data_IF_474582849057
#
_entry.id   IF_474582849057
#
_cell.length_a   1.000
_cell.length_b   1.000
_cell.length_c   1.000
_cell.angle_alpha   90.00
_cell.angle_beta   90.00
_cell.angle_gamma   90.00
#
_symmetry.space_group_name_H-M   'P 1'
#
loop_
_entity.id
_entity.type
_entity.pdbx_description
1 polymer ?
#
# COMPACT_ATOMS: atom_id res chain seq x y z
N UNK A 1 -34.36 1.82 -29.90
CA UNK A 1 -32.96 2.41 -29.13
C UNK A 1 -32.03 1.66 -29.38
N UNK A 2 -31.08 2.30 -29.78
CA UNK A 2 -29.52 0.81 -30.37
C UNK A 2 -28.39 0.68 -29.23
N UNK A 3 -28.18 -0.80 -29.75
CA UNK A 3 -27.64 -1.46 -28.72
C UNK A 3 -26.14 -1.17 -29.78
N UNK A 4 -25.11 -0.30 -29.12
CA UNK A 4 -23.74 -0.37 -29.91
C UNK A 4 -22.50 -1.19 -29.83
N UNK A 5 -22.64 -2.30 -29.97
CA UNK A 5 -21.35 -3.24 -29.51
C UNK A 5 -20.04 -2.75 -29.73
N UNK A 6 -19.24 -2.63 -29.30
CA UNK A 6 -17.91 -2.60 -28.69
C UNK A 6 -16.73 -4.13 -28.67
N UNK A 7 -16.96 -4.61 -29.72
CA UNK A 7 -15.52 -5.41 -29.57
C UNK A 7 -13.93 -4.84 -29.67
N UNK A 8 -13.65 -5.21 -28.59
CA UNK A 8 -12.05 -4.77 -28.63
C UNK A 8 -11.57 -6.10 -28.65
N UNK A 9 -10.72 -6.03 -29.65
CA UNK A 9 -9.85 -6.97 -30.52
C UNK A 9 -8.59 -7.34 -29.35
N UNK A 10 -8.20 -8.13 -28.74
CA UNK A 10 -6.70 -8.40 -28.33
C UNK A 10 -5.83 -8.93 -29.50
N UNK A 11 -4.85 -8.31 -29.65
CA UNK A 11 -3.75 -8.73 -30.89
C UNK A 11 -2.49 -9.20 -29.86
N UNK A 12 -2.45 -10.92 -29.81
CA UNK A 12 -1.29 -11.33 -29.26
C UNK A 12 -0.31 -11.24 -29.90
N UNK A 13 1.17 -11.25 -29.29
CA UNK A 13 1.88 -11.21 -29.93
C UNK A 13 3.44 -11.85 -29.18
N UNK A 14 3.48 -13.19 -29.71
CA UNK A 14 4.36 -14.12 -29.30
C UNK A 14 5.41 -13.91 -29.90
N UNK A 15 6.54 -14.27 -29.21
CA UNK A 15 8.39 -13.65 -29.97
C UNK A 15 8.56 -14.72 -29.22
N UNK A 16 9.06 -16.02 -30.15
CA UNK A 16 9.75 -17.16 -30.03
C UNK A 16 11.45 -17.01 -30.72
N UNK A 17 12.88 -16.63 -30.09
CA UNK A 17 14.14 -16.23 -30.24
C UNK A 17 14.56 -17.87 -29.66
N UNK A 18 14.63 -18.75 -30.58
CA UNK A 18 15.54 -19.63 -30.13
C UNK A 18 17.74 -19.57 -30.71
N UNK A 19 18.53 -19.96 -29.26
CA UNK A 19 19.31 -20.55 -29.66
C UNK A 19 20.58 -19.87 -30.56
N UNK A 20 21.68 -19.67 -29.81
CA UNK A 20 23.10 -19.23 -30.28
C UNK A 20 24.21 -20.26 -29.38
N UNK A 21 24.58 -21.57 -29.28
CA UNK A 21 25.73 -21.92 -28.47
C UNK A 21 27.28 -21.31 -28.70
N UNK A 22 28.21 -20.66 -27.79
CA UNK A 22 29.21 -20.75 -28.11
C UNK A 22 30.21 -21.14 -26.98
N UNK A 23 30.95 -23.02 -27.38
CA UNK A 23 32.03 -23.21 -26.57
C UNK A 23 33.34 -22.48 -27.61
N UNK A 24 34.17 -23.23 -26.87
CA UNK A 24 35.61 -22.36 -27.14
C UNK A 24 35.96 -21.81 -26.21
N UNK A 25 37.61 -21.74 -25.56
CA UNK A 25 38.37 -22.30 -25.46
C UNK A 25 39.41 -22.92 -24.04
N UNK A 26 39.92 -23.70 -23.72
CA UNK A 26 41.03 -23.98 -22.48
C UNK A 26 41.86 -23.38 -23.13
N UNK A 27 43.40 -22.68 -21.65
CA UNK A 27 44.52 -22.21 -22.20
C UNK A 27 45.14 -23.10 -20.66
N UNK A 28 45.64 -23.18 -20.54
CA UNK A 28 46.75 -24.23 -19.89
C UNK A 28 47.97 -23.63 -19.04
N UNK A 29 48.00 -23.97 -17.58
CA UNK A 29 49.41 -23.82 -16.94
C UNK A 29 49.97 -22.69 -16.48
N UNK A 30 50.77 -22.25 -15.18
CA UNK A 30 51.32 -23.08 -14.29
C UNK A 30 51.80 -22.41 -13.05
N UNK A 31 52.25 -22.59 -12.32
CA UNK A 31 52.22 -22.02 -11.04
C UNK A 31 53.71 -21.27 -10.41
N UNK A 32 53.60 -19.97 -9.56
CA UNK A 32 54.61 -20.17 -9.01
C UNK A 32 54.58 -19.69 -7.42
N UNK A 33 54.97 -20.42 -6.63
CA UNK A 33 55.05 -20.19 -4.87
C UNK A 33 55.52 -19.13 -4.33
N UNK A 34 54.60 -19.25 -2.81
CA UNK A 34 55.01 -18.75 -1.71
C UNK A 34 55.36 -17.18 -1.68
N UNK A 35 55.02 -17.05 -0.75
CA UNK A 35 55.44 -16.37 0.88
C UNK A 35 54.12 -15.90 1.70
N UNK A 36 54.88 -16.62 3.24
CA UNK A 36 54.27 -16.27 4.24
C UNK A 36 54.30 -14.54 4.66
N UNK A 37 53.03 -14.02 5.56
CA UNK A 37 53.44 -12.50 6.25
C UNK A 37 52.07 -12.92 7.90
N UNK A 38 52.48 -13.60 8.22
CA UNK A 38 52.67 -12.71 9.89
C UNK A 38 51.46 -11.89 10.53
N UNK A 39 50.37 -12.42 10.72
CA UNK A 39 49.66 -11.55 11.93
C UNK A 39 49.16 -10.25 11.84
N UNK A 40 48.38 -9.90 11.67
CA UNK A 40 48.06 -8.77 12.82
C UNK A 40 46.58 -8.82 13.13
N UNK A 41 46.19 -9.04 14.53
CA UNK A 41 45.18 -9.22 15.24
C UNK A 41 44.46 -7.49 15.45
N UNK A 42 43.75 -7.28 14.90
CA UNK A 42 43.29 -5.87 14.91
C UNK A 42 42.05 -5.89 16.15
N UNK A 43 42.56 -5.13 17.12
CA UNK A 43 41.59 -5.10 17.64
C UNK A 43 40.19 -4.31 18.07
N UNK A 44 39.13 -4.96 18.32
CA UNK A 44 37.81 -4.16 17.94
C UNK A 44 37.68 -3.10 18.90
N UNK A 45 37.70 -1.76 17.76
CA UNK A 45 37.30 -0.70 18.76
C UNK A 45 35.84 -0.52 19.08
N UNK A 46 35.28 -0.13 20.44
CA UNK A 46 34.08 0.18 20.82
C UNK A 46 32.70 0.38 20.43
N UNK A 47 31.51 -0.29 20.28
CA UNK A 47 31.03 0.18 19.82
C UNK A 47 30.18 1.63 19.99
N UNK A 48 30.17 2.73 19.15
CA UNK A 48 29.26 3.99 19.95
C UNK A 48 28.31 3.48 19.68
N UNK A 49 27.67 4.12 20.69
CA UNK A 49 25.93 4.28 20.61
C UNK A 49 25.31 5.15 20.10
N UNK A 50 25.11 4.26 19.08
CA UNK A 50 24.49 5.16 17.98
C UNK A 50 22.68 5.76 18.49
N UNK A 51 23.15 7.27 17.49
CA UNK A 51 21.70 7.92 17.86
C UNK A 51 20.52 7.11 16.96
N UNK A 52 19.21 7.22 18.14
CA UNK A 52 18.31 6.12 17.22
C UNK A 52 17.64 7.23 16.33
N UNK A 53 17.77 6.50 14.83
CA UNK A 53 17.89 7.29 13.57
C UNK A 53 16.21 6.91 13.71
N UNK A 54 15.66 7.66 13.85
CA UNK A 54 13.91 7.27 13.35
C UNK A 54 13.81 6.81 11.40
N UNK A 55 13.81 5.28 11.42
CA UNK A 55 13.19 4.88 10.33
C UNK A 55 13.68 5.36 9.11
N UNK A 56 15.08 5.06 8.57
CA UNK A 56 15.42 4.82 6.83
C UNK A 56 15.23 3.83 6.47
N UNK A 57 15.26 2.75 6.75
CA UNK A 57 15.18 1.50 6.35
C UNK A 57 13.95 1.18 5.11
N UNK A 58 14.32 0.05 4.00
CA UNK A 58 13.42 0.03 2.86
C UNK A 58 12.01 0.03 3.28
N UNK A 59 11.20 0.40 2.65
CA UNK A 59 9.37 0.25 3.28
C UNK A 59 9.41 -1.23 2.51
N UNK A 60 8.69 -1.65 3.25
CA UNK A 60 8.09 -3.13 2.29
C UNK A 60 7.33 -3.01 1.22
N UNK A 61 7.34 -3.25 0.25
CA UNK A 61 6.76 -3.58 -1.00
C UNK A 61 6.17 -4.63 -1.62
N UNK A 62 4.46 -3.97 -1.66
CA UNK A 62 3.47 -4.69 -2.05
C UNK A 62 2.86 -4.43 -3.49
N UNK A 63 3.03 -5.44 -4.47
CA UNK A 63 2.24 -4.40 -5.43
C UNK A 63 2.88 -3.38 -6.10
N UNK A 64 4.20 -3.15 -5.44
CA UNK A 64 5.05 -1.74 -5.90
C UNK A 64 4.45 -0.38 -5.16
N UNK A 65 3.87 -0.56 -4.24
CA UNK A 65 3.56 0.29 -2.86
C UNK A 65 3.88 0.19 -2.11
N UNK A 66 4.60 1.27 -1.51
CA UNK A 66 5.27 1.29 -0.47
C UNK A 66 4.21 1.20 0.80
N UNK A 67 5.04 0.14 2.00
CA UNK A 67 4.00 0.20 3.29
C UNK A 67 5.24 0.53 4.34
N UNK A 68 4.09 1.27 5.34
CA UNK A 68 4.93 2.35 6.54
C UNK A 68 5.85 1.31 7.22
N UNK A 69 6.74 1.03 7.46
CA UNK A 69 7.29 1.16 8.51
C UNK A 69 6.75 0.78 10.08
N UNK A 70 5.95 1.59 10.17
CA UNK A 70 5.05 1.48 11.30
C UNK A 70 3.80 0.98 11.47
N UNK A 71 3.83 0.35 10.44
CA UNK A 71 1.70 -0.40 10.07
C UNK A 71 2.17 -1.57 10.64
N UNK A 72 1.15 -1.88 11.06
CA UNK A 72 0.77 -3.17 12.03
C UNK A 72 0.90 -4.43 11.26
N UNK A 73 0.59 -5.45 12.03
CA UNK A 73 1.20 -6.98 11.32
C UNK A 73 -0.39 -6.90 10.31
N UNK A 74 -1.39 -6.59 11.04
CA UNK A 74 -2.75 -6.93 10.16
C UNK A 74 -3.14 -6.32 8.65
N UNK A 75 -2.35 -4.55 9.25
CA UNK A 75 -2.29 -4.20 7.52
C UNK A 75 -1.65 -4.95 7.11
N UNK A 76 -0.37 -5.53 7.24
CA UNK A 76 1.12 -6.23 6.38
C UNK A 76 0.12 -7.05 6.16
N UNK A 77 -0.25 -8.11 6.23
CA UNK A 77 -1.46 -9.18 6.05
C UNK A 77 -2.20 -9.11 5.16
N UNK A 78 -3.13 -7.87 5.12
CA UNK A 78 -3.84 -7.83 4.25
C UNK A 78 -3.57 -7.50 2.96
N UNK A 79 -2.48 -6.24 3.21
CA UNK A 79 -1.74 -5.64 1.81
C UNK A 79 -1.00 -7.08 1.27
N UNK A 80 -0.30 -7.90 2.05
CA UNK A 80 0.30 -9.56 1.35
C UNK A 80 -0.76 -10.32 0.35
N UNK A 81 -1.97 -10.15 1.15
CA UNK A 81 -3.28 -11.21 0.71
C UNK A 81 -3.66 -10.31 -0.11
N UNK A 82 -3.85 -9.25 -0.28
CA UNK A 82 -4.60 -8.78 -1.97
C UNK A 82 -3.43 -7.09 -2.50
N UNK A 83 -2.43 -7.62 -2.90
CA UNK A 83 -1.47 -6.72 -3.22
C UNK A 83 -1.77 -5.96 -4.74
N UNK A 84 -2.72 -6.74 -5.51
CA UNK A 84 -3.95 -6.03 -6.44
C UNK A 84 -5.12 -4.60 -6.07
N UNK A 85 -5.07 -4.69 -5.00
CA UNK A 85 -5.84 -3.91 -4.55
C UNK A 85 -5.56 -3.07 -3.69
N UNK A 86 -4.88 -3.07 -3.02
CA UNK A 86 -3.59 -2.26 -2.56
C UNK A 86 -2.74 -1.00 -3.79
N UNK A 87 -2.67 -1.66 -4.56
CA UNK A 87 -1.99 -0.93 -6.17
C UNK A 87 -3.05 -0.23 -6.75
N UNK A 88 -4.07 -0.58 -6.93
CA UNK A 88 -5.28 0.24 -7.28
C UNK A 88 -5.80 1.40 -6.66
N UNK A 89 -5.94 1.34 -5.34
CA UNK A 89 -6.11 2.33 -4.42
C UNK A 89 -5.17 3.24 -4.52
N UNK A 90 -4.22 2.47 -4.19
CA UNK A 90 -2.71 3.85 -4.16
C UNK A 90 -2.94 4.56 -5.16
N UNK A 91 -3.12 3.93 -6.85
CA UNK A 91 -3.11 4.56 -7.83
C UNK A 91 -4.19 5.74 -7.48
N UNK A 92 -5.12 5.49 -7.27
CA UNK A 92 -6.19 6.22 -7.05
C UNK A 92 -5.86 7.61 -6.05
N UNK A 93 -5.22 7.31 -5.46
CA UNK A 93 -4.41 8.39 -3.86
C UNK A 93 -3.33 9.21 -4.74
N UNK A 94 -2.67 8.53 -5.66
CA UNK A 94 -1.75 9.30 -6.89
C UNK A 94 -0.37 8.93 -6.29
N UNK A 95 1.00 9.30 -6.59
CA UNK A 95 2.32 9.04 -6.59
C UNK A 95 2.70 10.02 -5.48
N UNK A 96 3.55 8.62 -4.61
CA UNK A 96 4.46 9.34 -3.06
C UNK A 96 3.35 9.07 -2.32
N UNK A 97 2.27 8.12 -2.40
CA UNK A 97 1.24 7.63 -0.97
C UNK A 97 2.23 6.21 -0.93
N UNK A 98 2.09 6.06 0.06
CA UNK A 98 2.16 4.96 0.55
C UNK A 98 1.30 4.11 2.13
N UNK A 99 1.28 3.12 2.12
CA UNK A 99 0.24 2.44 2.78
C UNK A 99 0.44 2.76 4.28
N UNK A 100 -0.60 3.36 5.33
CA UNK A 100 0.07 3.12 6.76
C UNK A 100 -1.06 2.65 7.31
N UNK A 101 -2.33 1.81 6.83
CA UNK A 101 -3.20 1.41 7.65
C UNK A 101 -4.49 0.59 6.29
N UNK A 102 -4.53 -0.95 6.64
CA UNK A 102 -5.57 -1.29 6.06
C UNK A 102 -6.48 -2.28 6.88
N UNK A 103 -7.84 -2.20 6.45
CA UNK A 103 -8.60 -3.20 7.50
C UNK A 103 -9.70 -3.50 6.99
N UNK A 104 -9.68 -4.62 7.08
CA UNK A 104 -11.11 -5.60 6.52
C UNK A 104 -12.43 -5.16 8.03
N UNK A 105 -13.37 -4.65 7.06
CA UNK A 105 -14.13 -4.16 8.01
C UNK A 105 -15.64 -4.80 7.28
N UNK A 106 -16.79 -5.48 8.27
CA UNK A 106 -16.78 -5.03 9.70
C UNK A 106 -15.34 -6.03 10.36
N UNK A 107 -15.63 -7.22 10.05
CA UNK A 107 -14.57 -7.80 10.88
C UNK A 107 -14.53 -8.53 8.98
N UNK A 108 -13.01 -9.19 9.48
CA UNK A 108 -12.55 -10.43 8.22
C UNK A 108 -13.16 -11.67 7.82
N UNK A 109 -13.50 -12.08 8.82
CA UNK A 109 -14.60 -13.47 8.28
C UNK A 109 -15.86 -13.18 7.82
N UNK A 110 -16.35 -11.78 8.20
CA UNK A 110 -17.69 -10.83 7.35
C UNK A 110 -17.71 -9.79 6.62
N UNK A 111 -16.32 -10.35 6.09
CA UNK A 111 -15.79 -8.81 5.47
C UNK A 111 -16.81 -8.11 4.25
N UNK A 112 -17.13 -7.53 4.25
CA UNK A 112 -18.19 -6.65 3.68
C UNK A 112 -17.36 -5.40 2.60
N UNK A 113 -16.32 -4.71 3.16
CA UNK A 113 -15.23 -4.22 2.49
C UNK A 113 -14.01 -3.92 3.15
N UNK A 114 -13.24 -3.07 2.50
CA UNK A 114 -11.93 -2.74 3.29
C UNK A 114 -11.54 -1.07 2.91
N UNK A 115 -11.04 -0.96 3.89
CA UNK A 115 -10.29 0.43 4.11
C UNK A 115 -8.78 0.39 4.19
N UNK A 116 -8.52 1.35 3.16
CA UNK A 116 -6.93 1.66 2.92
C UNK A 116 -6.93 3.06 3.14
N UNK A 117 -5.66 3.28 4.66
CA UNK A 117 -4.88 4.99 4.36
C UNK A 117 -3.74 4.89 3.83
N UNK A 118 -3.65 5.92 2.97
CA UNK A 118 -1.99 6.45 2.24
C UNK A 118 -1.39 7.35 2.50
N UNK A 119 -0.51 7.64 3.11
CA UNK A 119 0.04 8.96 4.01
C UNK A 119 1.23 9.68 2.31
N UNK A 120 1.47 10.54 2.34
CA UNK A 120 2.92 11.11 2.09
C UNK A 120 4.10 10.98 2.92
N UNK A 121 5.12 10.80 2.59
CA UNK A 121 6.05 10.92 4.35
C UNK A 121 7.00 12.06 4.04
N UNK A 122 6.13 13.68 3.28
CA UNK A 122 7.17 15.11 3.20
C UNK A 122 6.09 15.82 3.91
N UNK A 123 6.36 16.89 4.37
CA UNK A 123 4.95 17.81 4.84
C UNK A 123 4.81 18.46 3.25
N UNK A 124 3.21 19.11 3.50
CA UNK A 124 2.74 18.53 4.58
C UNK A 124 2.04 17.30 4.49
N UNK A 125 2.15 16.40 5.45
CA UNK A 125 1.67 15.05 5.90
C UNK A 125 0.12 14.12 5.03
N UNK A 126 0.24 14.96 3.81
CA UNK A 126 -1.11 14.77 3.19
C UNK A 126 -1.87 13.40 3.48
N UNK A 127 -2.82 12.55 3.55
CA UNK A 127 -3.74 12.00 3.90
C UNK A 127 -4.52 11.33 2.79
N UNK A 128 -4.84 9.94 2.38
CA UNK A 128 -5.41 9.93 1.53
C UNK A 128 -6.29 8.33 2.18
N UNK A 129 -7.37 7.75 1.70
CA UNK A 129 -8.50 7.41 1.88
C UNK A 129 -9.29 6.61 0.95
N UNK A 130 -9.47 5.07 0.86
CA UNK A 130 -9.83 4.68 0.07
C UNK A 130 -11.23 3.55 1.05
N UNK A 131 -12.58 3.33 0.65
CA UNK A 131 -12.96 2.42 1.01
C UNK A 131 -13.44 1.10 0.21
N UNK A 132 -13.09 0.40 -0.10
CA UNK A 132 -13.33 -0.73 -1.47
C UNK A 132 -14.80 -1.76 -0.93
N UNK A 133 -15.79 -1.81 -1.78
CA UNK A 133 -16.71 -2.56 -1.64
C UNK A 133 -16.67 -3.87 -1.95
N UNK A 134 -16.75 -4.80 -1.19
CA UNK A 134 -16.62 -6.11 -1.45
C UNK A 134 -17.93 -6.85 -1.17
N UNK A 135 -18.68 -6.21 -1.45
CA UNK A 135 -19.92 -6.93 -1.74
C UNK A 135 -20.72 -7.02 -3.18
N UNK A 136 -21.64 -8.43 -3.83
CA UNK A 136 -21.75 -8.25 -5.08
C UNK A 136 -22.95 -7.11 -5.67
N UNK A 137 -23.29 -6.23 -4.90
CA UNK A 137 -23.84 -4.98 -5.47
C UNK A 137 -23.57 -3.47 -4.63
N UNK A 138 -23.71 -2.89 -5.12
CA UNK A 138 -23.52 -1.36 -4.95
C UNK A 138 -24.22 -0.86 -3.86
N UNK A 139 -23.65 -0.26 -2.63
CA UNK A 139 -23.76 0.13 -1.25
C UNK A 139 -24.12 1.40 -0.70
N UNK A 140 -24.80 1.92 -0.11
CA UNK A 140 -24.51 3.25 0.28
C UNK A 140 -23.34 3.36 1.07
N UNK A 141 -22.37 4.04 0.76
CA UNK A 141 -21.01 4.00 1.62
C UNK A 141 -20.87 5.41 1.61
N UNK A 142 -20.47 5.80 2.68
CA UNK A 142 -19.38 7.40 3.30
C UNK A 142 -18.38 7.31 4.10
N UNK A 143 -17.23 7.51 3.30
CA UNK A 143 -15.95 7.79 4.03
C UNK A 143 -15.51 8.90 4.23
N UNK A 144 -14.80 9.45 5.18
CA UNK A 144 -14.58 10.82 6.08
C UNK A 144 -13.23 10.79 6.51
N UNK A 145 -12.75 11.84 6.12
CA UNK A 145 -11.27 12.07 6.80
C UNK A 145 -11.47 13.40 7.54
N UNK A 146 -10.57 13.18 8.96
CA UNK A 146 -10.85 14.41 9.70
C UNK A 146 -9.67 14.58 10.20
N UNK A 147 -8.86 15.99 9.37
CA UNK A 147 -7.65 16.41 10.12
C UNK A 147 -7.32 16.11 11.40
N UNK A 148 -6.12 16.05 12.32
CA UNK A 148 -6.05 16.60 13.16
C UNK A 148 -5.54 17.51 14.04
N UNK A 149 -6.20 18.78 13.50
CA UNK A 149 -5.77 20.05 13.40
C UNK A 149 -6.95 20.95 13.75
N UNK A 150 -7.39 21.62 14.75
CA UNK A 150 -7.99 22.47 15.18
C UNK A 150 -8.89 23.65 13.84
N UNK A 151 -9.89 23.34 13.81
CA UNK A 151 -10.34 23.67 13.03
C UNK A 151 -10.37 24.09 10.94
N UNK A 152 -9.70 22.57 11.30
CA UNK A 152 -9.44 22.23 10.06
C UNK A 152 -11.02 21.45 9.69
N UNK A 153 -11.31 21.29 8.06
CA UNK A 153 -12.45 20.74 7.66
C UNK A 153 -12.39 19.59 7.40
N UNK A 154 -13.34 18.28 7.84
CA UNK A 154 -13.42 16.86 7.20
C UNK A 154 -13.88 16.98 5.80
N UNK A 155 -12.91 15.77 5.10
CA UNK A 155 -13.56 15.70 3.57
C UNK A 155 -13.95 14.64 3.82
N UNK A 156 -15.22 14.24 2.90
CA UNK A 156 -16.46 13.15 2.70
C UNK A 156 -16.19 13.10 0.98
N UNK A 157 -16.60 11.87 0.95
CA UNK A 157 -17.06 10.84 -0.24
C UNK A 157 -18.91 10.40 0.30
N UNK A 158 -19.48 10.40 -0.07
CA UNK A 158 -20.66 9.29 0.33
C UNK A 158 -21.73 9.55 -1.32
N UNK A 159 -22.45 8.57 -1.07
CA UNK A 159 -22.96 7.93 -2.76
C UNK A 159 -23.44 6.52 -2.27
N UNK A 160 -23.85 6.25 -4.01
CA UNK A 160 -24.43 5.07 -4.15
C UNK A 160 -22.80 4.17 -4.69
N UNK A 161 -22.37 3.59 -4.07
CA UNK A 161 -21.03 2.80 -4.88
C UNK A 161 -20.91 1.54 -5.01
N UNK A 162 -20.86 1.43 -6.48
CA UNK A 162 -20.26 -0.87 -7.11
C UNK A 162 -18.91 -0.98 -6.45
N UNK A 163 -17.97 -0.35 -6.45
CA UNK A 163 -16.58 -0.21 -6.48
C UNK A 163 -15.86 0.58 -4.71
N UNK A 164 -15.71 1.45 -5.05
CA UNK A 164 -15.24 2.14 -3.82
C UNK A 164 -15.85 3.77 -3.52
N UNK A 165 -16.16 4.16 -2.18
CA UNK A 165 -15.58 5.48 -2.08
C UNK A 165 -14.44 6.40 -1.86
N UNK A 166 -14.13 7.39 -1.96
CA UNK A 166 -13.19 8.28 -2.29
C UNK A 166 -12.49 7.94 -3.69
N UNK A 167 -11.57 8.77 -3.75
CA UNK A 167 -10.31 9.02 -2.82
C UNK A 167 -10.79 10.47 -2.43
N UNK A 168 -10.68 10.26 -1.25
CA UNK A 168 -10.92 11.52 0.15
C UNK A 168 -9.30 12.12 0.82
N UNK A 169 -9.25 13.34 0.83
CA UNK A 169 -8.00 13.65 0.64
C UNK A 169 -7.83 15.12 1.53
N UNK A 170 -6.78 14.62 2.19
CA UNK A 170 -7.08 15.90 3.13
C UNK A 170 -5.19 16.24 3.25
N UNK A 171 -5.36 17.56 3.56
CA UNK A 171 -3.76 18.01 3.91
C UNK A 171 -3.51 17.76 5.34
N UNK A 172 -2.35 17.66 5.29
CA UNK A 172 -2.05 17.66 7.24
C UNK A 172 -2.28 16.28 7.61
N UNK A 173 -2.64 15.39 6.96
CA UNK A 173 -3.19 13.72 7.70
C UNK A 173 -2.94 13.06 8.54
N UNK A 174 -1.68 14.08 9.48
CA UNK A 174 -1.31 13.23 10.62
C UNK A 174 -2.31 12.99 11.74
N UNK A 175 -2.28 11.87 11.78
CA UNK A 175 -3.36 10.92 12.99
C UNK A 175 -4.80 11.48 12.65
N UNK A 176 -5.08 11.52 11.08
CA UNK A 176 -6.43 11.84 11.03
C UNK A 176 -7.18 10.95 11.21
N UNK A 177 -8.57 11.02 11.95
CA UNK A 177 -9.69 10.28 11.90
C UNK A 177 -10.26 10.06 10.47
N UNK A 178 -10.25 8.56 10.51
CA UNK A 178 -11.06 8.51 9.36
C UNK A 178 -12.47 7.44 9.51
N UNK A 179 -13.61 7.54 8.93
CA UNK A 179 -14.95 7.05 9.16
C UNK A 179 -15.23 6.46 7.79
N UNK A 180 -15.79 5.27 8.17
CA UNK A 180 -16.30 4.67 6.89
C UNK A 180 -17.42 3.71 7.35
N UNK A 181 -18.54 4.36 6.63
CA UNK A 181 -19.90 3.71 6.81
C UNK A 181 -20.54 2.79 5.54
N UNK A 182 -21.07 2.12 5.68
CA UNK A 182 -21.78 1.49 4.55
C UNK A 182 -23.15 0.61 4.98
N UNK A 183 -24.56 0.98 4.02
CA UNK A 183 -25.68 0.52 4.48
C UNK A 183 -26.19 -0.16 3.11
N UNK A 184 -27.35 -0.84 3.08
CA UNK A 184 -28.04 -1.18 1.78
C UNK A 184 -28.50 0.13 1.27
N UNK A 185 -29.05 1.12 1.69
CA UNK A 185 -29.58 2.14 1.20
C UNK A 185 -28.92 3.46 1.61
N UNK A 186 -29.29 4.63 1.67
CA UNK A 186 -29.27 5.74 2.07
C UNK A 186 -29.71 6.15 2.86
N UNK A 187 -31.54 5.61 3.01
CA UNK A 187 -32.41 5.79 3.97
C UNK A 187 -32.23 4.67 4.95
N UNK A 188 -31.99 3.41 4.88
CA UNK A 188 -31.19 2.52 5.74
C UNK A 188 -30.86 3.17 7.20
N UNK A 189 -31.55 2.68 8.01
CA UNK A 189 -31.74 2.58 9.79
C UNK A 189 -30.18 1.90 10.36
N UNK A 190 -29.76 1.06 9.54
CA UNK A 190 -28.93 -0.18 10.16
C UNK A 190 -27.71 -0.04 9.65
N UNK A 191 -26.61 0.15 10.39
CA UNK A 191 -25.48 0.02 9.85
C UNK A 191 -24.83 -1.56 9.18
N UNK A 192 -24.31 -1.66 7.98
CA UNK A 192 -23.71 -2.74 7.96
C UNK A 192 -22.11 -2.43 7.83
N UNK A 193 -21.70 -1.59 8.05
CA UNK A 193 -20.29 -1.23 8.41
C UNK A 193 -20.40 0.47 9.22
N UNK A 194 -19.92 0.22 10.43
CA UNK A 194 -19.63 1.55 10.95
C UNK A 194 -18.76 1.35 11.96
N UNK A 195 -17.53 1.78 10.92
CA UNK A 195 -15.99 1.71 11.48
C UNK A 195 -15.41 3.34 11.34
N UNK A 196 -14.73 3.79 12.69
CA UNK A 196 -14.37 5.27 12.92
C UNK A 196 -12.93 4.90 13.33
N UNK A 197 -11.88 4.91 12.85
CA UNK A 197 -10.38 4.80 14.03
C UNK A 197 -9.46 6.09 13.33
N UNK A 198 -8.27 5.65 14.13
CA UNK A 198 -7.34 6.79 13.94
C UNK A 198 -6.01 5.99 13.68
N UNK A 199 -5.13 6.12 12.54
CA UNK A 199 -3.76 5.19 12.59
C UNK A 199 -2.79 5.81 13.41
N UNK A 200 -1.93 5.40 13.88
CA UNK A 200 -1.28 5.33 14.67
C UNK A 200 -0.10 6.91 14.39
N UNK A 201 0.52 7.50 15.43
CA UNK A 201 1.07 9.07 15.23
C UNK A 201 2.08 9.04 15.32
N UNK A 202 2.91 8.35 14.66
CA UNK A 202 4.44 7.74 14.87
C UNK A 202 5.50 8.01 13.84
#
# INVERSE_FOLDING_TARGET
MQFKNVIRSYGARVAVGAAAVGLLTAGIAGPAVGQESTGRSVVAAPAAKDARQIGTGPLATVGGVAVSATADSATREIAQASPAAVTATANLCGTGYYLIHAEQVPTPEQRLGTVFMYRKNVAPWNACAMFDNNTASAKWMKLKICPNTVGATCDVDEGLFSQYAGPVRVTDGWCAQTTALMKTSSGASTYLVNRTFRPSCN
#
